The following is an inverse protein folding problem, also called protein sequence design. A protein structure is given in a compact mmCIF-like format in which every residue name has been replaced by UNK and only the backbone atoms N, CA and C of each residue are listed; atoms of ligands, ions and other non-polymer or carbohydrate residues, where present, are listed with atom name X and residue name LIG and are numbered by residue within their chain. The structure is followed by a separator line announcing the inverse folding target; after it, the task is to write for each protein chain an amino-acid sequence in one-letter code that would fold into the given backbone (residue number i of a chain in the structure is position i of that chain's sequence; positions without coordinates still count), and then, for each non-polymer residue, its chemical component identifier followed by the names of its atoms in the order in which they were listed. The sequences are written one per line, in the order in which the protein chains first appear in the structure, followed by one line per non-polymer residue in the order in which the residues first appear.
data_IF_794105194087
#
_entry.id   IF_794105194087
#
_cell.length_a   1.000
_cell.length_b   1.000
_cell.length_c   1.000
_cell.angle_alpha   90.00
_cell.angle_beta   90.00
_cell.angle_gamma   90.00
#
_symmetry.space_group_name_H-M   'P 1'
#
loop_
_entity.id
_entity.type
_entity.pdbx_description
1 polymer ?
#
# COMPACT_ATOMS: atom_id res chain seq x y z
N UNK A 1 5.60 2.46 -31.82
CA UNK A 1 6.21 3.93 -30.37
C UNK A 1 5.98 2.79 -29.36
N UNK A 2 7.06 2.57 -28.65
CA UNK A 2 7.01 2.23 -26.95
C UNK A 2 6.24 3.08 -26.47
N UNK A 3 4.83 2.54 -25.35
CA UNK A 3 4.60 3.50 -24.47
C UNK A 3 5.56 3.73 -23.22
N UNK A 4 5.66 5.10 -22.91
CA UNK A 4 6.53 5.04 -21.30
C UNK A 4 5.62 4.46 -20.30
N UNK A 5 6.73 3.94 -19.26
CA UNK A 5 6.11 3.38 -17.85
C UNK A 5 5.80 4.90 -17.36
N UNK A 6 4.65 5.17 -17.14
CA UNK A 6 4.36 6.73 -16.09
C UNK A 6 3.62 6.31 -14.76
N UNK A 7 3.27 5.32 -14.01
CA UNK A 7 3.51 5.09 -13.02
C UNK A 7 3.03 3.77 -12.60
N UNK A 8 2.47 3.33 -11.38
CA UNK A 8 2.22 1.60 -11.43
C UNK A 8 1.63 1.50 -9.56
N UNK A 9 1.31 0.52 -9.52
CA UNK A 9 0.50 0.28 -8.80
C UNK A 9 0.44 -0.81 -7.99
N UNK A 10 0.91 -1.37 -6.88
CA UNK A 10 1.50 -2.86 -6.23
C UNK A 10 0.29 -3.57 -5.24
N UNK A 11 -0.32 -4.37 -5.53
CA UNK A 11 -1.16 -4.86 -4.45
C UNK A 11 -0.93 -6.39 -4.76
N UNK A 12 -1.54 -7.05 -3.40
CA UNK A 12 -1.74 -8.83 -3.37
C UNK A 12 -3.46 -8.45 -2.27
N UNK A 13 -3.59 -10.19 -3.70
CA UNK A 13 -4.82 -10.68 -3.16
C UNK A 13 -5.10 -11.13 -1.70
N UNK A 14 -6.04 -11.18 -1.35
CA UNK A 14 -6.91 -11.76 -0.41
C UNK A 14 -5.87 -13.24 -0.03
N UNK A 15 -5.18 -13.62 1.11
CA UNK A 15 -4.33 -14.42 2.35
C UNK A 15 -3.31 -14.38 1.23
N UNK A 16 -2.70 -13.27 0.53
CA UNK A 16 -1.59 -13.38 0.46
C UNK A 16 -0.64 -12.79 1.05
N UNK A 17 -0.86 -11.65 1.95
CA UNK A 17 0.14 -11.32 3.31
C UNK A 17 0.29 -12.14 4.11
N UNK A 18 1.36 -11.87 5.08
CA UNK A 18 2.52 -11.53 4.22
C UNK A 18 2.96 -12.68 3.59
N UNK A 19 4.27 -11.48 2.47
CA UNK A 19 4.74 -12.27 1.43
C UNK A 19 5.98 -13.14 2.38
N UNK A 20 6.30 -13.86 2.01
CA UNK A 20 7.76 -14.82 2.11
C UNK A 20 9.04 -13.93 1.57
N UNK A 21 9.51 -13.70 3.16
CA UNK A 21 11.14 -13.25 2.88
C UNK A 21 12.07 -13.48 1.99
N UNK A 22 12.80 -12.25 1.55
CA UNK A 22 13.36 -12.90 0.13
C UNK A 22 14.87 -13.88 0.58
N UNK A 23 15.55 -14.22 -0.27
CA UNK A 23 16.46 -15.18 -0.09
C UNK A 23 17.59 -14.59 0.66
N UNK A 24 18.40 -15.14 1.85
CA UNK A 24 19.38 -14.76 2.76
C UNK A 24 20.63 -14.18 2.08
N UNK A 25 20.83 -14.08 0.65
CA UNK A 25 21.70 -13.30 -0.04
C UNK A 25 21.35 -12.03 -0.39
N UNK A 26 19.87 -11.97 -0.86
CA UNK A 26 19.77 -10.50 -0.94
C UNK A 26 19.41 -9.75 0.38
N UNK A 27 18.98 -10.73 1.29
CA UNK A 27 18.90 -10.08 2.88
C UNK A 27 20.50 -9.21 3.36
N UNK A 28 21.27 -10.34 3.37
CA UNK A 28 22.46 -8.98 3.34
C UNK A 28 22.99 -8.46 2.80
N UNK A 29 22.58 -8.67 1.39
CA UNK A 29 23.01 -6.95 0.16
C UNK A 29 22.46 -5.79 0.50
N UNK A 30 20.90 -6.12 0.99
CA UNK A 30 20.31 -5.24 1.30
C UNK A 30 20.82 -4.69 2.53
N UNK A 31 21.29 -5.33 3.52
CA UNK A 31 21.34 -4.57 4.86
C UNK A 31 22.75 -4.20 4.81
N UNK A 32 23.74 -4.72 3.61
CA UNK A 32 24.90 -3.86 3.39
C UNK A 32 24.70 -2.69 2.75
N UNK A 33 23.89 -2.21 1.97
CA UNK A 33 23.70 -1.35 1.10
C UNK A 33 23.05 -0.06 2.12
N UNK A 34 22.06 -0.42 2.88
CA UNK A 34 21.05 0.61 3.52
C UNK A 34 21.82 0.80 5.03
N UNK A 35 22.72 -0.36 5.85
CA UNK A 35 23.34 -0.37 6.96
C UNK A 35 22.17 -0.16 8.12
N UNK A 36 23.06 -0.96 9.23
CA UNK A 36 22.22 -1.70 10.54
C UNK A 36 21.15 -0.22 11.57
N UNK A 37 21.33 0.90 11.10
CA UNK A 37 21.00 1.76 11.60
C UNK A 37 19.72 1.73 11.05
N UNK A 38 19.95 2.05 9.59
CA UNK A 38 18.12 2.02 8.91
C UNK A 38 17.22 0.56 8.75
N UNK A 39 18.12 -0.21 9.07
CA UNK A 39 17.70 -1.66 9.16
C UNK A 39 16.81 -2.00 9.82
N UNK A 40 17.02 -1.81 11.19
CA UNK A 40 16.50 -1.67 12.29
C UNK A 40 15.17 -0.30 12.72
N UNK A 41 15.47 0.46 12.14
CA UNK A 41 14.22 1.57 12.00
C UNK A 41 12.93 0.71 10.69
N UNK A 42 13.21 0.42 9.82
CA UNK A 42 12.65 -1.06 8.84
C UNK A 42 12.08 -1.99 9.30
N UNK A 43 12.56 -2.40 10.47
CA UNK A 43 12.15 -3.83 11.24
C UNK A 43 11.13 -3.23 12.05
N UNK A 44 11.51 -1.89 12.62
CA UNK A 44 10.91 -1.40 13.80
C UNK A 44 9.22 -0.55 12.93
N UNK A 45 8.97 -0.33 11.84
CA UNK A 45 8.02 0.18 10.86
C UNK A 45 7.69 -1.18 10.63
N UNK A 46 7.82 -2.27 10.05
CA UNK A 46 7.31 -3.52 9.70
C UNK A 46 6.37 -4.33 11.02
N UNK A 47 7.26 -4.19 11.93
CA UNK A 47 6.70 -4.68 12.99
C UNK A 47 5.22 -3.99 13.31
N UNK A 48 5.49 -2.74 13.68
CA UNK A 48 4.59 -1.69 14.21
C UNK A 48 3.14 -1.68 12.48
N UNK A 49 3.27 -2.16 11.87
CA UNK A 49 2.20 -2.12 10.83
C UNK A 49 1.92 -3.29 10.97
N UNK A 50 2.47 -4.43 10.83
CA UNK A 50 1.93 -5.83 11.14
C UNK A 50 0.98 -5.87 12.33
N UNK A 51 1.33 -5.76 13.28
CA UNK A 51 0.74 -5.38 14.46
C UNK A 51 -0.62 -4.87 14.30
N UNK A 52 -0.92 -3.93 13.67
CA UNK A 52 -1.42 -3.27 13.26
C UNK A 52 -2.92 -3.65 11.61
N UNK A 53 -2.30 -4.54 11.29
CA UNK A 53 -2.54 -5.12 9.88
C UNK A 53 -4.08 -5.96 10.21
N UNK A 54 -5.19 -6.14 9.49
CA UNK A 54 -6.26 -6.61 9.57
C UNK A 54 -6.07 -8.11 9.39
N UNK A 55 -6.23 -8.81 10.28
CA UNK A 55 -6.69 -10.48 9.83
C UNK A 55 -7.01 -11.15 9.43
N UNK A 56 -8.98 -10.62 8.66
CA UNK A 56 -9.66 -10.70 7.65
C UNK A 56 -8.96 -11.05 6.35
N UNK A 57 -9.38 -11.95 5.78
CA UNK A 57 -8.76 -11.62 4.10
C UNK A 57 -9.12 -10.54 3.50
N UNK A 58 -8.04 -9.80 2.32
CA UNK A 58 -8.30 -8.72 1.99
C UNK A 58 -7.34 -8.58 0.60
N UNK A 59 -7.61 -8.30 -0.29
CA UNK A 59 -6.84 -7.25 -1.06
C UNK A 59 -5.99 -5.82 -0.27
N UNK A 60 -4.39 -6.25 -0.06
CA UNK A 60 -3.73 -5.11 0.40
C UNK A 60 -3.02 -4.07 -0.93
N UNK A 61 -3.49 -3.11 -1.00
CA UNK A 61 -2.69 -1.78 -1.61
C UNK A 61 -2.05 -1.34 -0.60
N UNK A 62 -0.56 -1.84 -1.95
CA UNK A 62 0.57 -1.97 -0.93
C UNK A 62 1.40 0.14 -1.25
N UNK A 63 1.65 -0.24 -2.46
CA UNK A 63 2.30 1.25 -3.38
C UNK A 63 1.58 1.63 -4.00
N UNK A 64 1.12 2.82 -4.40
CA UNK A 64 1.09 3.44 -5.47
C UNK A 64 1.83 4.66 -6.17
N UNK A 65 2.36 4.73 -7.17
CA UNK A 65 3.02 5.84 -7.42
C UNK A 65 2.80 6.07 -9.11
N UNK A 66 3.31 7.53 -9.42
CA UNK A 66 2.79 8.33 -10.76
C UNK A 66 4.57 9.01 -10.83
N UNK A 67 4.78 9.04 -11.73
CA UNK A 67 6.29 9.70 -12.18
C UNK A 67 5.33 11.34 -12.19
N UNK A 68 6.34 11.95 -11.63
CA UNK A 68 5.75 13.30 -10.90
C UNK A 68 5.84 14.57 -12.60
N UNK A 69 6.33 14.33 -13.96
CA UNK A 69 5.80 14.60 -14.81
C UNK A 69 4.56 14.40 -15.49
N UNK A 70 3.90 13.12 -15.07
CA UNK A 70 2.67 12.60 -15.16
C UNK A 70 1.60 12.78 -14.12
N UNK A 71 2.08 13.50 -12.81
CA UNK A 71 1.04 14.00 -11.86
C UNK A 71 -0.03 14.91 -12.32
N UNK A 72 -1.11 14.42 -11.40
CA UNK A 72 -2.41 15.59 -11.79
C UNK A 72 -2.83 15.56 -13.23
N UNK A 73 -2.42 14.20 -14.06
CA UNK A 73 -2.81 14.42 -15.24
C UNK A 73 -3.83 13.02 -15.22
N UNK A 74 -4.59 11.98 -14.17
CA UNK A 74 -5.62 10.99 -13.45
C UNK A 74 -5.14 9.55 -13.74
N UNK A 75 -3.67 10.21 -13.89
CA UNK A 75 -2.89 8.48 -13.86
C UNK A 75 -3.31 7.50 -12.69
N UNK A 76 -2.83 8.56 -11.55
CA UNK A 76 -3.09 7.34 -10.20
C UNK A 76 -4.51 7.26 -9.82
N UNK A 77 -5.57 8.09 -10.65
CA UNK A 77 -6.98 7.58 -10.17
C UNK A 77 -7.55 6.92 -11.43
N UNK A 78 -6.47 6.22 -12.61
CA UNK A 78 -6.97 5.11 -13.27
C UNK A 78 -6.26 4.33 -13.21
N UNK A 79 -5.13 4.59 -12.55
CA UNK A 79 -4.79 2.93 -11.67
C UNK A 79 -5.58 2.06 -10.22
N UNK A 80 -5.79 3.03 -9.87
CA UNK A 80 -6.60 3.41 -8.95
C UNK A 80 -8.07 2.27 -8.91
N UNK A 81 -8.52 3.08 -9.77
CA UNK A 81 -10.53 2.48 -10.35
C UNK A 81 -9.89 1.15 -11.01
N UNK A 82 -8.91 1.00 -12.18
CA UNK A 82 -8.45 -0.64 -12.78
C UNK A 82 -8.47 -1.45 -11.50
N UNK A 83 -7.75 -1.12 -10.09
CA UNK A 83 -7.53 -1.96 -9.18
C UNK A 83 -8.37 -2.23 -8.33
N UNK A 84 -9.51 -1.19 -8.31
CA UNK A 84 -11.07 -1.13 -7.33
C UNK A 84 -11.97 -1.97 -8.50
N UNK A 85 -11.81 -2.03 -9.62
CA UNK A 85 -12.73 -2.87 -10.75
C UNK A 85 -12.31 -4.42 -10.62
N UNK A 86 -10.81 -4.69 -10.09
CA UNK A 86 -10.76 -6.10 -9.45
C UNK A 86 -10.96 -6.14 -8.49
N UNK A 87 -11.00 -5.47 -7.36
CA UNK A 87 -11.57 -5.56 -6.08
C UNK A 87 -12.60 -6.04 -6.12
N UNK A 88 -13.85 -5.61 -6.86
CA UNK A 88 -15.19 -5.51 -6.64
C UNK A 88 -15.87 -7.05 -7.87
N UNK A 89 -14.62 -7.58 -8.70
CA UNK A 89 -15.37 -8.41 -9.65
C UNK A 89 -14.76 -9.86 -8.53
N UNK A 90 -13.88 -9.59 -7.27
CA UNK A 90 -13.70 -10.92 -6.51
C UNK A 90 -14.22 -10.76 -5.63
N UNK A 91 -15.21 -9.51 -4.96
CA UNK A 91 -16.50 -9.32 -4.26
C UNK A 91 -15.68 -9.55 -2.51
N UNK A 92 -14.04 -8.81 -2.57
CA UNK A 92 -13.39 -8.84 -1.52
C UNK A 92 -13.48 -7.49 -0.66
N UNK A 93 -12.87 -7.51 0.42
CA UNK A 93 -12.63 -6.07 0.94
C UNK A 93 -11.00 -5.63 0.65
N UNK A 94 -11.10 -4.19 0.71
CA UNK A 94 -9.62 -3.77 0.55
C UNK A 94 -9.24 -3.19 1.46
N UNK A 95 -7.80 -3.18 1.81
CA UNK A 95 -7.10 -2.62 2.79
C UNK A 95 -5.83 -1.64 2.42
N UNK A 96 -5.65 -0.32 3.10
CA UNK A 96 -4.41 0.07 2.78
C UNK A 96 -3.89 1.36 3.87
N UNK A 97 -2.42 1.61 4.19
CA UNK A 97 -2.20 2.34 4.76
C UNK A 97 -1.79 3.85 3.75
N UNK A 98 -1.51 4.70 4.54
CA UNK A 98 -0.95 6.23 4.35
C UNK A 98 -0.43 7.17 5.43
N UNK A 99 0.69 7.77 4.95
CA UNK A 99 1.45 8.19 5.97
C UNK A 99 0.81 9.80 5.54
N UNK A 100 0.31 9.56 4.70
CA UNK A 100 -0.55 11.82 4.48
C UNK A 100 -2.06 11.82 4.60
N UNK A 101 -1.78 12.54 5.27
CA UNK A 101 -3.59 13.09 5.83
C UNK A 101 -4.20 13.30 4.15
N UNK A 102 -3.46 14.02 3.11
CA UNK A 102 -3.65 14.57 2.06
C UNK A 102 -4.45 13.84 0.89
N UNK A 103 -4.11 12.45 1.46
CA UNK A 103 -4.39 11.16 0.35
C UNK A 103 -5.86 10.73 0.75
N UNK A 104 -5.88 11.36 2.14
CA UNK A 104 -7.72 10.40 2.78
C UNK A 104 -8.56 11.24 2.03
N UNK A 105 -9.05 12.03 1.35
CA UNK A 105 -9.60 12.80 0.92
C UNK A 105 -10.02 11.78 -1.12
N UNK A 106 -8.43 11.60 -1.50
CA UNK A 106 -8.39 10.67 -2.62
C UNK A 106 -9.36 9.23 -1.96
N UNK A 107 -8.71 8.58 -1.38
CA UNK A 107 -9.07 7.00 -0.65
C UNK A 107 -10.74 7.25 -0.60
N UNK A 108 -11.21 8.13 0.38
CA UNK A 108 -12.68 8.67 0.88
C UNK A 108 -13.53 8.61 -0.49
N UNK A 109 -13.19 9.08 -1.52
CA UNK A 109 -13.99 8.96 -2.85
C UNK A 109 -13.61 7.69 -3.58
N UNK A 110 -13.04 6.85 -3.13
CA UNK A 110 -13.26 5.70 -3.81
C UNK A 110 -13.35 4.66 -2.88
N UNK A 111 -14.35 4.92 -1.66
CA UNK A 111 -15.11 4.54 -0.46
C UNK A 111 -14.25 3.66 0.50
N UNK A 112 -12.93 4.24 0.63
CA UNK A 112 -12.32 3.86 2.05
C UNK A 112 -12.96 4.41 3.06
N UNK A 113 -12.86 3.99 4.06
CA UNK A 113 -12.92 4.65 5.18
C UNK A 113 -11.75 3.94 6.25
N UNK A 114 -11.87 5.37 7.16
CA UNK A 114 -9.98 5.23 8.37
C UNK A 114 -10.64 4.24 9.41
N UNK A 115 -9.98 3.58 9.37
CA UNK A 115 -10.26 2.08 10.50
C UNK A 115 -9.35 2.31 11.84
N UNK A 116 -8.37 3.16 11.67
CA UNK A 116 -7.57 3.26 12.69
C UNK A 116 -6.47 4.49 12.27
N UNK A 117 -5.41 4.45 13.10
CA UNK A 117 -4.63 5.68 13.12
C UNK A 117 -3.12 5.11 14.23
N UNK A 118 -2.19 4.99 13.59
CA UNK A 118 -1.17 3.85 14.79
C UNK A 118 0.01 5.68 14.18
N UNK A 119 1.00 5.84 15.41
CA UNK A 119 2.25 6.12 15.33
C UNK A 119 3.15 5.52 15.03
N UNK A 120 3.46 5.01 14.12
CA UNK A 120 5.30 4.86 13.41
C UNK A 120 6.18 5.72 13.31
N UNK A 121 7.42 5.48 14.44
CA UNK A 121 8.61 6.17 14.53
C UNK A 121 8.20 7.77 14.25
N UNK A 122 6.67 8.10 15.17
CA UNK A 122 6.49 9.46 15.31
C UNK A 122 5.47 9.95 14.10
N UNK A 123 5.42 9.25 13.37
CA UNK A 123 4.68 9.68 12.15
C UNK A 123 3.28 8.92 11.89
N UNK A 124 2.12 10.03 11.81
CA UNK A 124 1.24 9.15 11.75
C UNK A 124 0.58 8.28 10.31
N UNK A 125 0.19 7.30 10.73
CA UNK A 125 -0.04 6.60 9.91
C UNK A 125 -1.66 5.95 9.97
N UNK A 126 -2.47 6.32 8.82
CA UNK A 126 -3.53 5.86 9.03
C UNK A 126 -4.52 4.80 7.93
N UNK A 127 -4.77 3.76 8.23
CA UNK A 127 -5.14 2.79 8.31
C UNK A 127 -6.88 2.62 7.62
N UNK A 128 -7.13 2.28 6.17
CA UNK A 128 -8.12 2.49 5.45
C UNK A 128 -8.75 1.75 4.78
N UNK A 129 -9.83 1.24 5.09
CA UNK A 129 -10.77 -0.28 4.83
C UNK A 129 -11.51 0.55 3.68
N UNK A 130 -11.91 -0.67 2.97
CA UNK A 130 -12.77 -0.62 1.83
C UNK A 130 -13.47 -2.08 1.91
N UNK A 131 -15.00 -1.54 2.09
CA UNK A 131 -16.45 -2.87 2.01
C UNK A 131 -16.24 -3.63 0.50
N UNK A 132 -16.54 -4.52 -0.02
CA UNK A 132 -16.98 -5.02 -1.28
C UNK A 132 -18.53 -4.38 -1.77
N UNK A 133 -18.40 -3.96 -3.03
CA UNK A 133 -19.49 -3.52 -3.67
C UNK A 133 -19.54 -1.89 -3.50
N UNK A 134 -18.21 -0.93 -3.02
CA UNK A 134 -17.83 0.38 -2.52
C UNK A 134 -18.70 0.99 -3.85
N UNK A 135 -19.36 0.91 -4.74
CA UNK A 135 -20.03 1.62 -5.64
C UNK A 135 -21.47 2.62 -5.36
#
# INVERSE_FOLDING_TARGET
RAGALVGVLVAQPPGVHPLPLPGVATQLRVLAAQGLRTARRWARVHFELERAHPREPHWYLDMVGVEPDAQRRGVGRALLDAFLARVDADGAPSYLETDRRENLALYARAAYRVVGEERVLGVPVFRLWRRPGGA
#
